data_IF_387992894598
#
_entry.id   IF_387992894598
#
_cell.length_a   1.000
_cell.length_b   1.000
_cell.length_c   1.000
_cell.angle_alpha   90.00
_cell.angle_beta   90.00
_cell.angle_gamma   90.00
#
_symmetry.space_group_name_H-M   'P 1'
#
loop_
_entity.id
_entity.type
_entity.pdbx_description
1 polymer ?
#
# COMPACT_ATOMS: atom_id res chain seq x y z
N UNK A 1 20.01 63.01 -38.21
CA UNK A 1 18.87 62.52 -38.00
C UNK A 1 19.22 60.82 -37.51
N UNK A 2 20.30 60.47 -37.22
CA UNK A 2 20.65 59.25 -36.51
C UNK A 2 20.10 58.58 -35.32
N UNK A 3 20.03 59.79 -34.59
CA UNK A 3 19.66 59.00 -32.79
C UNK A 3 18.35 58.66 -32.70
N UNK A 4 17.22 58.80 -33.60
CA UNK A 4 16.32 58.26 -33.55
C UNK A 4 15.83 56.83 -33.83
N UNK A 5 16.63 56.19 -34.99
CA UNK A 5 16.56 54.60 -35.19
C UNK A 5 16.96 53.58 -34.42
N UNK A 6 18.16 54.58 -33.52
CA UNK A 6 18.78 53.37 -32.55
C UNK A 6 17.60 53.13 -31.15
N UNK A 7 16.47 54.22 -30.85
CA UNK A 7 15.85 54.30 -29.73
C UNK A 7 14.39 52.92 -30.39
N UNK A 8 14.21 53.22 -31.80
CA UNK A 8 13.04 52.70 -31.82
C UNK A 8 13.80 50.97 -32.55
N UNK A 9 14.79 50.60 -32.93
CA UNK A 9 15.42 49.53 -32.88
C UNK A 9 15.26 48.95 -31.44
N UNK A 10 15.80 49.67 -30.62
CA UNK A 10 15.51 49.08 -28.55
C UNK A 10 14.46 48.66 -28.74
N UNK A 11 13.61 49.58 -28.87
CA UNK A 11 11.66 49.32 -28.70
C UNK A 11 11.16 48.33 -29.70
N UNK A 12 11.95 47.90 -30.81
CA UNK A 12 11.13 46.91 -31.36
C UNK A 12 11.51 45.68 -30.73
N UNK A 13 13.21 45.47 -30.40
CA UNK A 13 13.94 44.56 -29.91
C UNK A 13 13.11 44.28 -28.49
N UNK A 14 12.92 45.21 -27.74
CA UNK A 14 12.08 44.87 -26.22
C UNK A 14 10.77 44.25 -26.65
N UNK A 15 10.02 44.82 -27.85
CA UNK A 15 8.71 44.02 -27.94
C UNK A 15 8.53 42.56 -28.37
N UNK A 16 10.08 42.51 -29.04
CA UNK A 16 10.01 40.74 -30.01
C UNK A 16 10.77 40.01 -28.58
N UNK A 17 11.36 40.68 -27.68
CA UNK A 17 12.03 40.01 -26.48
C UNK A 17 10.44 39.40 -25.79
N UNK A 18 9.84 40.33 -25.20
CA UNK A 18 8.53 40.09 -24.32
C UNK A 18 7.77 39.15 -24.99
N UNK A 19 7.34 39.20 -26.16
CA UNK A 19 6.58 38.09 -26.82
C UNK A 19 7.37 36.93 -27.00
N UNK A 20 8.54 36.60 -27.21
CA UNK A 20 9.20 35.55 -27.32
C UNK A 20 8.95 35.47 -25.90
N UNK A 21 9.63 35.67 -24.86
CA UNK A 21 9.44 35.43 -23.27
C UNK A 21 8.05 35.11 -23.06
N UNK A 22 6.91 36.05 -23.34
CA UNK A 22 5.60 35.72 -23.12
C UNK A 22 5.44 33.94 -23.78
N UNK A 23 5.53 33.36 -25.18
CA UNK A 23 5.81 32.46 -25.66
C UNK A 23 6.48 30.99 -25.24
N UNK A 24 7.13 31.60 -24.96
CA UNK A 24 8.24 30.26 -23.62
C UNK A 24 7.41 29.93 -22.28
N UNK A 25 6.90 31.31 -21.81
CA UNK A 25 6.29 30.86 -20.56
C UNK A 25 4.88 30.32 -20.76
N UNK A 26 4.16 30.57 -22.27
CA UNK A 26 3.11 30.11 -22.25
C UNK A 26 3.06 28.27 -22.84
N UNK A 27 4.07 28.55 -22.98
CA UNK A 27 4.89 27.12 -23.82
C UNK A 27 5.04 26.01 -22.34
N UNK A 28 5.84 26.64 -21.52
CA UNK A 28 6.03 26.06 -20.50
C UNK A 28 5.14 25.53 -19.24
N UNK A 29 4.03 26.39 -19.61
CA UNK A 29 2.64 26.52 -18.49
C UNK A 29 1.89 25.25 -19.73
N UNK A 30 2.19 25.27 -20.79
CA UNK A 30 1.49 24.58 -21.50
C UNK A 30 1.81 22.39 -21.51
N UNK A 31 3.03 22.70 -21.02
CA UNK A 31 3.74 21.49 -20.83
C UNK A 31 3.59 20.99 -19.69
N UNK A 32 3.54 22.01 -18.65
CA UNK A 32 3.27 21.62 -17.18
C UNK A 32 1.80 21.34 -16.77
N UNK A 33 1.29 20.96 -17.80
CA UNK A 33 -0.53 20.08 -17.36
C UNK A 33 -0.10 19.07 -17.66
N UNK A 34 0.95 18.26 -16.58
CA UNK A 34 0.79 17.04 -16.20
C UNK A 34 -0.26 17.06 -15.48
N UNK A 35 -0.95 15.90 -15.32
CA UNK A 35 -1.81 15.32 -14.36
C UNK A 35 -1.58 15.74 -12.92
N UNK A 36 -1.14 16.39 -12.25
CA UNK A 36 -0.67 16.79 -10.97
C UNK A 36 -2.14 16.67 -9.97
N UNK A 37 -2.66 15.91 -9.34
CA UNK A 37 -3.63 15.10 -8.42
C UNK A 37 -2.87 16.42 -7.00
N UNK A 38 -3.29 17.42 -6.95
CA UNK A 38 -3.17 18.48 -5.64
C UNK A 38 -4.71 18.11 -5.29
N UNK A 39 -5.12 17.62 -3.94
CA UNK A 39 -6.50 17.78 -3.78
C UNK A 39 -6.48 19.32 -2.92
N UNK A 40 -7.91 19.90 -2.97
CA UNK A 40 -8.77 20.57 -2.54
C UNK A 40 -9.06 20.44 -0.75
N UNK A 41 -9.01 21.01 0.35
CA UNK A 41 -9.52 20.78 1.54
C UNK A 41 -11.16 21.77 1.07
N UNK A 42 -11.77 21.04 2.22
CA UNK A 42 -13.54 21.02 1.91
C UNK A 42 -14.27 21.01 2.95
N UNK A 43 -14.88 21.76 3.85
CA UNK A 43 -15.08 21.69 4.46
C UNK A 43 -16.67 21.10 4.53
N UNK A 44 -16.99 20.53 5.60
CA UNK A 44 -18.54 19.99 5.63
C UNK A 44 -19.47 19.76 6.85
N UNK A 45 -20.70 20.17 6.25
CA UNK A 45 -21.59 20.20 7.67
C UNK A 45 -22.74 19.33 6.83
N UNK A 46 -23.33 18.41 8.30
CA UNK A 46 -24.12 17.03 7.95
C UNK A 46 -25.74 17.37 8.37
N UNK A 47 -26.72 16.83 6.96
CA UNK A 47 -27.66 16.54 7.84
C UNK A 47 -28.79 15.24 6.74
N UNK A 48 -29.05 14.22 7.27
CA UNK A 48 -29.77 13.46 6.65
C UNK A 48 -31.23 13.31 5.91
N UNK A 49 -31.76 12.70 5.55
CA UNK A 49 -31.05 11.10 4.95
C UNK A 49 -32.16 10.23 3.59
N UNK A 50 -31.63 10.46 2.55
CA UNK A 50 -31.83 9.69 1.45
C UNK A 50 -31.30 10.08 0.51
N UNK A 51 -30.59 9.06 -0.43
CA UNK A 51 -30.02 9.07 -1.69
C UNK A 51 -30.27 9.35 -2.63
N UNK A 52 -31.16 10.84 -3.22
CA UNK A 52 -31.60 10.97 -4.43
C UNK A 52 -31.06 12.36 -4.61
N UNK A 53 -29.96 12.03 -5.78
CA UNK A 53 -29.74 13.22 -6.34
C UNK A 53 -28.73 14.15 -5.75
N UNK A 54 -27.39 14.76 -6.36
CA UNK A 54 -26.81 15.54 -6.46
C UNK A 54 -27.38 16.97 -6.46
N UNK A 55 -28.07 18.25 -6.04
CA UNK A 55 -28.63 19.32 -6.28
C UNK A 55 -28.05 19.93 -5.26
N UNK A 56 -27.65 21.52 -6.26
CA UNK A 56 -27.45 22.84 -5.77
C UNK A 56 -28.10 24.24 -6.06
N UNK A 57 -28.63 24.30 -4.40
CA UNK A 57 -28.66 25.60 -4.38
C UNK A 57 -29.08 25.83 -2.57
N UNK A 58 -29.74 26.65 -2.32
CA UNK A 58 -30.02 27.70 -1.09
C UNK A 58 -31.09 27.62 -0.26
N UNK A 59 -30.11 27.12 1.66
CA UNK A 59 -30.58 27.89 3.08
C UNK A 59 -31.92 27.21 3.57
N UNK A 60 -31.86 27.13 4.56
CA UNK A 60 -32.39 27.23 6.48
C UNK A 60 -33.25 25.78 6.64
N UNK A 61 -32.71 25.35 7.83
CA UNK A 61 -33.12 24.98 8.83
C UNK A 61 -33.35 23.15 8.89
N UNK A 62 -32.94 22.33 9.40
CA UNK A 62 -33.03 21.54 10.73
C UNK A 62 -34.48 20.22 10.57
N UNK A 63 -34.71 19.17 11.44
CA UNK A 63 -33.43 18.62 12.02
C UNK A 63 -33.50 17.16 11.51
N UNK A 64 -33.35 16.08 12.25
CA UNK A 64 -33.42 15.75 13.59
C UNK A 64 -31.96 14.60 14.78
N UNK A 65 -32.56 13.41 14.69
CA UNK A 65 -31.76 12.23 15.49
C UNK A 65 -32.10 10.96 15.55
N UNK A 66 -31.20 9.97 14.71
CA UNK A 66 -31.23 8.72 15.05
C UNK A 66 -29.85 8.10 15.09
N UNK A 67 -28.87 7.59 16.27
CA UNK A 67 -28.20 6.41 16.16
C UNK A 67 -27.96 5.22 14.98
N UNK A 68 -26.75 5.95 14.16
CA UNK A 68 -25.68 5.16 13.91
C UNK A 68 -24.10 5.91 13.67
N UNK A 69 -23.50 5.54 15.13
CA UNK A 69 -22.46 6.18 15.20
C UNK A 69 -20.60 5.84 15.13
N UNK A 70 -20.69 4.25 14.87
CA UNK A 70 -19.17 3.47 14.96
C UNK A 70 -18.95 3.54 13.69
N UNK A 71 -19.52 3.84 12.48
CA UNK A 71 -19.01 3.21 11.05
C UNK A 71 -18.72 4.67 10.24
N UNK A 72 -19.33 5.71 10.56
CA UNK A 72 -19.39 7.24 9.89
C UNK A 72 -17.99 7.96 9.99
N UNK A 73 -17.61 7.79 11.06
CA UNK A 73 -16.11 8.69 10.98
C UNK A 73 -15.34 8.26 10.01
N UNK A 74 -15.01 7.00 10.21
CA UNK A 74 -13.79 5.48 9.08
C UNK A 74 -14.31 6.14 7.33
N UNK A 75 -16.01 6.89 7.14
CA UNK A 75 -16.14 6.80 5.84
C UNK A 75 -16.10 7.77 5.48
N UNK A 76 -16.40 9.06 6.46
CA UNK A 76 -15.78 11.16 6.48
C UNK A 76 -14.48 11.05 5.84
N UNK A 77 -13.02 10.50 7.05
CA UNK A 77 -12.25 10.53 6.25
C UNK A 77 -11.62 9.54 4.82
N UNK A 78 -12.74 8.97 4.01
CA UNK A 78 -12.47 8.40 2.65
C UNK A 78 -12.99 9.39 1.94
N UNK A 79 -13.98 9.95 1.72
CA UNK A 79 -14.65 11.07 0.97
C UNK A 79 -13.92 11.08 -0.19
N UNK A 80 -12.50 11.80 -0.27
CA UNK A 80 -11.56 12.44 -1.04
C UNK A 80 -11.55 11.58 -2.10
N UNK A 81 -11.34 10.15 -1.55
CA UNK A 81 -10.96 9.24 -2.77
C UNK A 81 -11.83 8.25 -3.61
N UNK A 82 -13.11 8.52 -3.52
CA UNK A 82 -14.42 7.84 -3.94
C UNK A 82 -14.73 8.79 -5.45
N UNK A 83 -14.04 10.00 -5.39
CA UNK A 83 -14.78 10.83 -6.68
C UNK A 83 -14.00 10.87 -7.60
N UNK A 84 -13.74 9.79 -8.14
CA UNK A 84 -12.88 9.55 -9.57
C UNK A 84 -13.19 8.02 -10.43
N UNK A 85 -13.24 8.42 -11.96
CA UNK A 85 -13.04 7.23 -12.51
C UNK A 85 -14.14 6.10 -12.95
N UNK A 86 -15.66 6.58 -12.75
CA UNK A 86 -16.57 5.35 -12.83
C UNK A 86 -16.86 4.68 -14.49
N UNK A 87 -15.60 4.46 -15.06
CA UNK A 87 -15.57 4.32 -16.70
C UNK A 87 -14.60 3.17 -16.68
N UNK A 88 -14.25 2.00 -16.02
CA UNK A 88 -12.89 1.40 -16.23
C UNK A 88 -13.40 0.01 -15.31
N UNK A 89 -14.06 0.13 -14.39
CA UNK A 89 -14.44 -0.99 -13.72
C UNK A 89 -15.59 -2.36 -14.04
N UNK A 90 -15.82 -2.12 -15.45
CA UNK A 90 -16.79 -3.64 -15.81
C UNK A 90 -16.08 -4.75 -15.86
N UNK A 91 -15.08 -4.83 -15.76
CA UNK A 91 -14.39 -6.21 -15.57
C UNK A 91 -14.05 -6.44 -13.96
N UNK A 92 -14.50 -6.08 -13.03
CA UNK A 92 -14.26 -6.54 -11.34
C UNK A 92 -15.13 -7.23 -11.33
N UNK A 93 -15.16 -7.94 -11.20
CA UNK A 93 -16.59 -9.41 -10.97
C UNK A 93 -16.64 -8.91 -9.47
N UNK A 94 -17.80 -8.94 -8.36
CA UNK A 94 -17.89 -8.78 -7.41
C UNK A 94 -19.23 -9.92 -6.96
N UNK A 95 -19.49 -10.11 -5.42
CA UNK A 95 -20.48 -11.10 -5.07
C UNK A 95 -22.16 -10.46 -5.63
N UNK A 96 -22.77 -10.79 -6.06
CA UNK A 96 -24.46 -10.59 -5.91
C UNK A 96 -24.82 -10.73 -5.07
N UNK A 97 -25.11 -9.38 -4.20
CA UNK A 97 -25.37 -8.88 -2.65
C UNK A 97 -26.64 -9.26 -2.18
N UNK A 98 -27.69 -9.95 -3.22
CA UNK A 98 -29.15 -10.49 -2.75
C UNK A 98 -28.76 -12.02 -2.56
N UNK A 99 -28.03 -12.18 -3.42
CA UNK A 99 -27.40 -14.35 -3.09
C UNK A 99 -26.27 -14.61 -1.90
N UNK A 100 -25.59 -13.17 -2.27
CA UNK A 100 -24.33 -13.62 -1.20
C UNK A 100 -25.18 -13.40 0.61
N UNK A 101 -25.77 -12.09 1.00
CA UNK A 101 -26.77 -12.15 2.23
C UNK A 101 -27.82 -13.26 2.20
N UNK A 102 -27.40 -14.07 1.68
CA UNK A 102 -28.67 -15.55 1.74
C UNK A 102 -27.92 -16.91 2.51
N UNK A 103 -26.65 -16.44 2.23
CA UNK A 103 -25.54 -17.82 2.53
C UNK A 103 -25.37 -17.55 3.98
N UNK A 104 -24.59 -18.77 4.41
CA UNK A 104 -24.34 -18.73 5.41
C UNK A 104 -22.78 -18.45 5.99
N UNK A 105 -22.58 -18.04 7.50
CA UNK A 105 -21.24 -17.50 7.31
C UNK A 105 -20.39 -18.47 7.44
N UNK A 106 -18.98 -18.02 6.32
CA UNK A 106 -17.87 -18.89 6.59
C UNK A 106 -16.90 -19.81 7.51
N UNK A 107 -17.78 -20.82 8.08
CA UNK A 107 -16.53 -21.01 9.46
C UNK A 107 -15.70 -21.90 8.92
N UNK A 108 -14.65 -21.43 8.60
CA UNK A 108 -13.29 -22.07 8.33
C UNK A 108 -12.33 -22.71 9.36
N UNK A 109 -13.59 -23.80 10.12
CA UNK A 109 -12.89 -24.87 11.61
C UNK A 109 -12.35 -25.62 10.86
N UNK A 110 -10.85 -25.36 11.84
CA UNK A 110 -9.40 -26.46 11.26
C UNK A 110 -10.25 -27.82 12.56
N UNK A 111 -10.32 -28.96 11.61
CA UNK A 111 -10.60 -30.11 12.08
C UNK A 111 -9.82 -30.82 13.30
N UNK A 112 -9.45 -30.70 13.95
CA UNK A 112 -8.27 -30.73 14.75
C UNK A 112 -7.23 -31.93 15.19
N UNK A 113 -7.70 -33.20 13.99
CA UNK A 113 -7.36 -34.31 14.10
C UNK A 113 -5.85 -34.80 14.09
N UNK A 114 -5.19 -33.72 12.98
CA UNK A 114 -3.52 -33.71 12.73
C UNK A 114 -2.93 -32.31 12.47
N UNK A 115 -1.85 -31.64 13.03
CA UNK A 115 -0.91 -30.52 12.86
C UNK A 115 -0.32 -30.88 11.43
N UNK A 116 -0.21 -32.02 10.67
CA UNK A 116 0.26 -32.58 9.55
C UNK A 116 -0.62 -31.87 8.17
N UNK A 117 -1.73 -31.92 8.85
CA UNK A 117 -3.07 -31.58 7.65
C UNK A 117 -2.97 -29.83 7.24
N UNK A 118 -2.17 -29.43 8.28
CA UNK A 118 -2.45 -27.94 7.90
C UNK A 118 -0.89 -27.26 7.08
N UNK A 119 -0.12 -27.84 7.02
CA UNK A 119 1.35 -28.00 6.38
C UNK A 119 0.71 -27.44 4.79
N UNK A 120 1.59 -26.90 4.57
CA UNK A 120 1.16 -26.28 2.81
C UNK A 120 2.41 -27.09 2.25
N UNK A 121 2.19 -27.56 1.16
CA UNK A 121 3.24 -28.10 0.18
C UNK A 121 3.77 -27.04 -0.55
N UNK A 122 4.93 -26.48 -0.79
CA UNK A 122 5.20 -24.87 -1.73
C UNK A 122 5.65 -25.58 -2.69
N UNK A 123 5.10 -25.31 -3.73
CA UNK A 123 5.54 -25.48 -5.06
C UNK A 123 6.87 -24.64 -5.05
N UNK A 124 8.13 -25.26 -5.61
CA UNK A 124 9.35 -24.46 -6.13
C UNK A 124 9.70 -24.20 -7.37
N UNK A 125 8.77 -25.25 -8.13
CA UNK A 125 9.24 -24.90 -9.44
C UNK A 125 8.14 -23.94 -10.37
N UNK A 126 8.93 -23.36 -11.11
CA UNK A 126 8.84 -21.92 -12.01
C UNK A 126 7.79 -22.17 -13.28
N UNK A 127 6.55 -21.96 -13.50
CA UNK A 127 5.64 -22.04 -14.36
C UNK A 127 5.63 -20.42 -15.13
N UNK A 128 5.35 -20.45 -16.60
CA UNK A 128 4.47 -19.53 -17.19
C UNK A 128 3.07 -19.14 -16.55
N UNK A 129 2.86 -17.80 -16.91
CA UNK A 129 1.63 -17.04 -16.25
C UNK A 129 0.58 -18.46 -16.57
N UNK A 130 0.18 -19.07 -18.17
CA UNK A 130 -0.73 -19.38 -18.55
C UNK A 130 -0.33 -20.78 -17.43
N UNK A 131 0.35 -21.34 -17.38
CA UNK A 131 0.04 -22.52 -16.77
C UNK A 131 -0.21 -22.33 -15.56
N UNK A 132 0.11 -20.85 -14.97
CA UNK A 132 -0.37 -20.96 -13.48
C UNK A 132 -1.82 -20.75 -13.46
N UNK A 133 -2.50 -19.72 -14.63
CA UNK A 133 -3.39 -19.17 -14.73
C UNK A 133 -4.97 -21.06 -14.63
N UNK A 134 -4.14 -21.47 -15.77
CA UNK A 134 -4.68 -23.18 -15.70
C UNK A 134 -5.21 -23.74 -14.57
N UNK A 135 -4.28 -23.65 -13.50
CA UNK A 135 -3.36 -24.28 -12.40
C UNK A 135 -5.18 -23.57 -11.29
N UNK A 136 -5.61 -22.47 -11.52
CA UNK A 136 -6.22 -21.73 -10.88
C UNK A 136 -7.54 -21.20 -11.48
N UNK A 137 -8.17 -22.06 -12.63
CA UNK A 137 -8.94 -21.10 -13.60
C UNK A 137 -10.56 -21.40 -13.36
N UNK A 138 -11.06 -22.45 -12.71
CA UNK A 138 -12.23 -22.98 -12.39
C UNK A 138 -12.96 -22.13 -11.70
N UNK A 139 -12.62 -20.80 -11.11
CA UNK A 139 -13.29 -20.24 -10.30
C UNK A 139 -12.50 -18.94 -9.67
N UNK A 140 -11.40 -18.65 -10.33
CA UNK A 140 -10.65 -17.09 -10.25
C UNK A 140 -11.25 -16.04 -11.03
N UNK A 141 -11.89 -14.64 -10.47
CA UNK A 141 -11.67 -14.07 -11.33
C UNK A 141 -10.77 -12.86 -12.17
N UNK A 142 -11.29 -12.12 -12.89
CA UNK A 142 -10.08 -11.44 -13.43
C UNK A 142 -9.97 -10.41 -12.24
N UNK A 143 -8.37 -9.67 -12.41
CA UNK A 143 -7.80 -9.10 -11.19
C UNK A 143 -7.16 -9.56 -10.09
N UNK A 144 -7.17 -10.97 -10.13
CA UNK A 144 -7.23 -11.91 -9.53
C UNK A 144 -7.90 -11.89 -8.22
N UNK A 145 -8.97 -11.91 -8.44
CA UNK A 145 -9.98 -11.56 -7.16
C UNK A 145 -10.76 -12.70 -7.19
N UNK A 146 -11.30 -13.65 -5.71
CA UNK A 146 -11.88 -14.33 -5.39
C UNK A 146 -12.73 -14.69 -4.59
N UNK A 147 -13.71 -15.54 -3.86
CA UNK A 147 -14.79 -15.57 -3.41
C UNK A 147 -15.62 -17.05 -2.78
N UNK A 148 -16.31 -17.40 -1.69
CA UNK A 148 -16.54 -18.36 -2.01
C UNK A 148 -18.17 -17.61 -2.38
N UNK A 149 -18.29 -18.73 -2.59
CA UNK A 149 -19.90 -19.12 -3.45
C UNK A 149 -20.84 -19.41 -2.74
N UNK A 150 -20.27 -20.60 -2.03
CA UNK A 150 -21.49 -20.98 -0.76
C UNK A 150 -21.07 -20.74 0.36
N UNK A 151 -20.91 -19.43 1.25
CA UNK A 151 -21.21 -18.94 2.16
C UNK A 151 -20.37 -17.39 2.10
N UNK A 152 -21.02 -16.60 3.16
CA UNK A 152 -20.42 -15.01 3.17
C UNK A 152 -19.49 -15.02 4.33
N UNK A 153 -18.45 -14.22 3.80
CA UNK A 153 -17.26 -13.89 4.41
C UNK A 153 -17.39 -12.54 5.13
N UNK A 154 -16.97 -12.37 6.82
CA UNK A 154 -16.89 -11.10 7.58
C UNK A 154 -16.00 -10.20 7.02
N UNK A 155 -14.43 -10.43 6.40
CA UNK A 155 -13.36 -9.35 5.53
C UNK A 155 -13.34 -9.86 4.02
N UNK A 156 -13.26 -9.00 3.50
CA UNK A 156 -13.18 -8.91 2.56
C UNK A 156 -11.55 -7.88 2.34
N UNK A 157 -10.54 -8.64 1.41
CA UNK A 157 -8.84 -8.67 1.87
C UNK A 157 -8.45 -7.68 0.54
N UNK A 158 -7.67 -6.41 0.69
CA UNK A 158 -6.53 -6.01 -0.26
C UNK A 158 -5.44 -6.93 0.08
N UNK A 159 -4.57 -7.73 -0.65
CA UNK A 159 -3.30 -8.06 -0.54
C UNK A 159 -2.50 -7.18 -1.59
N UNK A 160 -1.53 -6.24 -1.23
CA UNK A 160 -1.43 -5.18 -1.84
C UNK A 160 0.85 -5.45 -1.81
N UNK A 161 1.01 -6.17 -2.86
CA UNK A 161 2.17 -6.25 -3.02
C UNK A 161 3.28 -5.30 -3.44
N UNK A 162 4.21 -4.87 -3.61
CA UNK A 162 5.00 -4.04 -3.86
C UNK A 162 6.45 -4.78 -4.86
N UNK A 163 7.08 -4.46 -5.39
CA UNK A 163 7.25 -5.06 -7.16
C UNK A 163 8.03 -4.58 -8.04
N UNK A 164 8.92 -4.71 -8.05
CA UNK A 164 9.48 -4.37 -9.25
C UNK A 164 10.74 -5.45 -9.50
N UNK A 165 11.25 -5.67 -10.97
CA UNK A 165 11.71 -6.78 -11.87
C UNK A 165 12.04 -7.78 -10.89
N UNK A 166 10.94 -8.87 -10.42
CA UNK A 166 10.67 -9.89 -9.76
C UNK A 166 10.43 -10.71 -9.96
N UNK A 167 9.96 -11.31 -11.27
CA UNK A 167 8.54 -11.68 -11.90
C UNK A 167 8.85 -13.41 -11.75
N UNK A 168 10.14 -14.23 -11.73
CA UNK A 168 10.12 -15.29 -11.07
C UNK A 168 10.11 -15.47 -9.60
N UNK A 169 9.79 -14.38 -8.64
CA UNK A 169 9.01 -14.43 -7.19
C UNK A 169 7.87 -14.65 -7.70
N UNK A 170 7.16 -13.13 -8.34
CA UNK A 170 5.69 -13.21 -8.51
C UNK A 170 5.13 -14.44 -8.81
N UNK A 171 5.53 -15.52 -9.67
CA UNK A 171 5.02 -16.76 -10.44
C UNK A 171 4.93 -17.17 -9.88
N UNK A 172 6.42 -17.91 -8.54
CA UNK A 172 6.09 -19.05 -7.34
C UNK A 172 5.35 -18.77 -6.08
N UNK A 173 5.09 -16.91 -6.27
CA UNK A 173 3.86 -16.34 -5.41
C UNK A 173 2.91 -17.04 -6.02
N UNK A 174 2.44 -15.97 -6.90
CA UNK A 174 0.28 -16.81 -7.78
C UNK A 174 0.59 -18.16 -7.25
N UNK A 175 1.38 -18.79 -7.92
CA UNK A 175 1.21 -20.70 -7.94
C UNK A 175 0.50 -21.05 -6.64
N UNK A 176 1.70 -20.36 -5.37
CA UNK A 176 1.08 -21.18 -4.44
C UNK A 176 0.11 -20.18 -3.35
N UNK A 177 0.28 -18.85 -3.11
CA UNK A 177 -0.65 -18.10 -2.09
C UNK A 177 -2.20 -18.44 -2.60
N UNK A 178 -2.46 -18.08 -3.99
CA UNK A 178 -4.47 -18.76 -4.63
C UNK A 178 -4.57 -19.99 -4.19
N UNK A 179 -3.90 -21.14 -4.15
CA UNK A 179 -4.35 -22.27 -3.32
C UNK A 179 -4.09 -22.14 -1.69
N UNK A 180 -3.71 -21.19 -1.08
CA UNK A 180 -3.64 -21.22 0.56
C UNK A 180 -4.77 -20.12 0.38
N UNK A 181 -5.06 -19.43 0.23
CA UNK A 181 -6.25 -18.17 0.53
C UNK A 181 -7.31 -19.09 0.23
N UNK A 182 -7.78 -19.69 -1.14
CA UNK A 182 -8.88 -20.37 -1.61
C UNK A 182 -9.28 -21.32 -0.69
N UNK A 183 -8.43 -22.30 0.29
CA UNK A 183 -8.25 -22.72 1.46
C UNK A 183 -9.17 -22.32 2.89
N UNK A 184 -8.29 -21.16 2.95
CA UNK A 184 -9.33 -20.20 3.81
C UNK A 184 -10.52 -19.41 3.89
N UNK A 185 -11.32 -20.18 2.96
CA UNK A 185 -12.26 -19.38 2.29
C UNK A 185 -12.57 -17.65 2.47
N UNK A 186 -11.42 -17.02 1.93
CA UNK A 186 -11.07 -15.64 2.40
C UNK A 186 -12.14 -15.00 1.22
N UNK A 187 -12.54 -13.67 1.00
CA UNK A 187 -13.05 -12.42 0.32
C UNK A 187 -11.80 -12.05 -0.36
N UNK A 188 -10.91 -11.92 -1.12
CA UNK A 188 -9.61 -11.39 -1.51
C UNK A 188 -9.43 -10.88 -3.03
N UNK A 189 -8.82 -9.89 -3.50
CA UNK A 189 -7.66 -9.17 -4.02
C UNK A 189 -6.46 -9.10 -3.93
N UNK A 190 -5.60 -9.94 -5.12
CA UNK A 190 -4.17 -9.29 -5.16
C UNK A 190 -3.91 -8.05 -6.00
N UNK A 191 -3.11 -7.39 -5.45
CA UNK A 191 -2.48 -6.19 -5.74
C UNK A 191 -1.09 -6.20 -6.32
N UNK A 192 -0.45 -6.39 -7.32
CA UNK A 192 0.78 -5.73 -7.67
C UNK A 192 0.88 -4.37 -7.43
N UNK A 193 1.76 -3.34 -7.10
CA UNK A 193 2.21 -2.22 -7.10
C UNK A 193 3.12 -2.59 -7.49
N UNK A 194 3.56 -2.04 -9.04
CA UNK A 194 4.92 -2.10 -9.51
C UNK A 194 5.58 -0.51 -9.81
N UNK A 195 6.72 -0.35 -9.34
CA UNK A 195 7.36 1.08 -9.23
C UNK A 195 8.14 0.78 -10.38
N UNK A 196 7.58 1.63 -11.71
CA UNK A 196 8.13 1.92 -12.69
C UNK A 196 9.31 3.23 -12.49
N UNK A 197 10.77 3.25 -13.12
CA UNK A 197 11.57 3.74 -12.54
C UNK A 197 12.95 3.62 -12.06
N UNK A 198 14.02 4.61 -12.03
CA UNK A 198 15.08 4.03 -12.04
C UNK A 198 15.64 4.38 -10.15
N UNK A 199 14.58 5.02 -9.59
CA UNK A 199 14.70 5.93 -8.20
C UNK A 199 14.77 4.38 -7.71
N UNK A 200 15.44 4.57 -6.47
CA UNK A 200 15.50 3.55 -5.30
C UNK A 200 14.06 2.78 -4.96
N UNK A 201 13.90 2.07 -4.69
CA UNK A 201 12.78 1.34 -4.34
C UNK A 201 12.05 1.61 -2.94
N UNK A 202 11.24 1.90 -3.08
CA UNK A 202 10.86 2.46 -1.92
C UNK A 202 9.23 1.67 -1.52
N UNK A 203 9.51 0.51 -1.02
CA UNK A 203 8.48 -0.26 -0.62
C UNK A 203 7.50 0.16 0.33
N UNK A 204 7.90 0.92 1.32
CA UNK A 204 6.67 1.58 2.42
C UNK A 204 5.75 2.39 1.45
N UNK A 205 6.10 3.45 0.44
CA UNK A 205 5.19 4.01 -0.34
C UNK A 205 4.27 3.57 -1.23
N UNK A 206 4.97 2.43 -2.03
CA UNK A 206 3.87 1.61 -2.67
C UNK A 206 3.19 0.92 -1.99
N UNK A 207 3.06 0.15 -0.69
CA UNK A 207 2.19 -0.35 0.08
C UNK A 207 0.95 1.18 0.43
N UNK A 208 1.52 2.24 0.48
CA UNK A 208 0.42 3.19 0.31
C UNK A 208 -0.34 3.59 -0.63
N UNK A 209 0.47 3.63 -1.93
CA UNK A 209 -0.47 3.38 -3.40
C UNK A 209 -1.53 2.21 -3.42
N UNK A 210 -0.77 0.96 -3.30
CA UNK A 210 -1.44 0.13 -3.12
C UNK A 210 -3.45 -0.21 -2.61
N UNK A 211 -2.91 0.66 -1.46
CA UNK A 211 -3.92 0.94 -0.23
C UNK A 211 -4.97 2.08 -1.07
N UNK A 212 -4.54 3.48 -1.32
CA UNK A 212 -5.26 3.87 -2.16
C UNK A 212 -6.07 3.78 -3.57
N UNK A 213 -5.24 2.96 -3.87
CA UNK A 213 -6.24 2.21 -5.35
C UNK A 213 -7.00 1.34 -4.77
N UNK A 214 -6.49 0.44 -4.04
CA UNK A 214 -7.51 -0.66 -3.47
C UNK A 214 -9.21 -0.41 -3.33
N UNK A 215 -9.02 0.86 -2.51
CA UNK A 215 -10.08 1.25 -1.99
C UNK A 215 -11.37 1.85 -3.14
N UNK A 216 -10.93 2.27 -3.88
CA UNK A 216 -11.50 2.86 -5.28
C UNK A 216 -12.43 1.85 -6.02
N UNK A 217 -11.65 0.32 -5.69
CA UNK A 217 -12.24 -0.87 -6.76
C UNK A 217 -12.98 -1.55 -5.92
N UNK A 218 -12.82 -1.82 -4.81
CA UNK A 218 -13.85 -2.40 -3.92
C UNK A 218 -13.93 -2.31 -2.20
N UNK A 219 -14.85 -2.36 -1.85
CA UNK A 219 -14.83 -2.10 -0.32
C UNK A 219 -14.43 -3.41 0.56
N UNK A 220 -13.06 -3.43 0.28
CA UNK A 220 -12.00 -4.02 1.59
C UNK A 220 -11.81 -3.68 2.49
N UNK A 221 -11.92 -4.38 4.02
CA UNK A 221 -12.32 -4.01 5.10
C UNK A 221 -10.74 -4.47 6.00
N UNK A 222 -9.99 -4.87 5.71
CA UNK A 222 -8.92 -6.12 5.72
C UNK A 222 -7.59 -5.48 4.85
N UNK A 223 -6.48 -5.02 5.08
CA UNK A 223 -5.09 -4.84 3.95
C UNK A 223 -4.14 -5.67 4.57
N UNK A 224 -3.67 -6.59 3.69
CA UNK A 224 -2.36 -7.62 4.20
C UNK A 224 -1.03 -6.86 2.86
N UNK A 225 0.40 -6.57 4.05
CA UNK A 225 0.65 -6.39 3.44
C UNK A 225 1.96 -6.94 2.71
N UNK A 226 2.35 -7.24 2.16
CA UNK A 226 3.21 -8.79 1.56
C UNK A 226 4.19 -8.56 0.78
N UNK A 227 5.74 -9.02 1.35
CA UNK A 227 6.51 -9.10 0.38
C UNK A 227 6.49 -10.66 -0.64
N UNK A 228 6.96 -10.46 -1.53
CA UNK A 228 6.74 -11.10 -2.93
C UNK A 228 7.65 -12.44 -3.00
N UNK A 229 8.62 -12.47 -1.83
CA UNK A 229 9.57 -13.43 -1.64
C UNK A 229 9.54 -14.42 -0.24
N UNK A 230 7.75 -14.41 0.03
CA UNK A 230 7.43 -14.47 1.43
C UNK A 230 6.56 -15.74 1.10
N UNK A 231 6.51 -17.56 1.70
CA UNK A 231 5.35 -17.51 1.61
C UNK A 231 4.66 -18.24 2.81
N UNK A 232 3.82 -18.74 3.08
CA UNK A 232 3.32 -18.89 4.37
C UNK A 232 3.34 -20.75 4.31
N UNK A 233 3.66 -21.40 5.31
CA UNK A 233 3.65 -22.75 5.52
C UNK A 233 2.82 -23.35 5.99
N UNK A 234 1.50 -22.72 7.08
CA UNK A 234 0.90 -23.26 8.02
C UNK A 234 -0.60 -22.73 7.92
N UNK A 235 -1.76 -23.49 6.94
CA UNK A 235 -2.95 -22.68 6.77
C UNK A 235 -3.77 -22.47 8.28
N UNK A 236 -2.91 -22.56 9.48
CA UNK A 236 -3.41 -22.29 11.35
C UNK A 236 -2.98 -20.87 10.92
N UNK A 237 -2.08 -20.15 10.11
CA UNK A 237 -2.00 -18.60 9.99
C UNK A 237 -2.93 -17.72 8.95
N UNK A 238 -4.20 -17.81 9.69
CA UNK A 238 -5.18 -16.72 9.00
C UNK A 238 -4.42 -15.47 8.69
N UNK A 239 -5.42 -15.20 7.41
CA UNK A 239 -4.98 -13.96 6.72
C UNK A 239 -6.47 -13.66 7.08
N UNK A 240 -6.69 -12.89 7.97
CA UNK A 240 -7.55 -11.83 8.52
C UNK A 240 -6.50 -11.01 9.70
N UNK A 241 -7.58 -10.00 9.47
CA UNK A 241 -7.25 -8.84 10.27
C UNK A 241 -8.46 -8.33 12.00
N UNK A 242 -8.01 -8.45 12.65
CA UNK A 242 -8.67 -8.47 14.33
C UNK A 242 -8.38 -7.08 14.43
N UNK A 243 -8.32 -6.73 15.79
CA UNK A 243 -8.81 -5.72 16.37
C UNK A 243 -7.40 -4.64 16.87
N UNK A 244 -6.36 -5.20 16.52
CA UNK A 244 -4.99 -4.90 16.68
C UNK A 244 -4.30 -4.87 15.31
N UNK A 245 -3.24 -4.41 14.39
CA UNK A 245 -1.97 -4.68 13.48
C UNK A 245 -1.88 -6.20 13.81
N UNK A 246 -1.49 -7.07 12.97
CA UNK A 246 -0.53 -7.91 13.23
C UNK A 246 0.72 -8.40 12.13
N UNK A 247 1.28 -8.63 12.62
CA UNK A 247 2.72 -9.42 12.57
C UNK A 247 2.19 -10.95 12.12
N UNK A 248 2.16 -11.29 10.67
CA UNK A 248 2.38 -12.50 10.28
C UNK A 248 3.94 -13.37 10.00
N UNK A 249 4.59 -12.60 9.63
CA UNK A 249 5.60 -13.36 9.25
C UNK A 249 7.11 -13.40 9.87
N UNK A 250 6.03 -14.04 11.66
CA UNK A 250 7.17 -14.29 13.09
C UNK A 250 8.51 -14.91 12.61
N UNK A 251 8.50 -16.17 11.90
CA UNK A 251 8.92 -17.46 11.82
C UNK A 251 9.78 -17.18 10.26
N UNK A 252 10.46 -16.67 9.86
CA UNK A 252 10.83 -17.22 8.29
C UNK A 252 12.20 -18.22 8.12
N UNK A 253 12.12 -19.14 7.32
CA UNK A 253 13.22 -19.55 7.22
C UNK A 253 14.44 -19.28 7.05
N UNK A 254 14.08 -18.00 6.32
CA UNK A 254 16.12 -17.28 6.34
C UNK A 254 16.70 -16.59 8.01
N UNK A 255 15.57 -16.61 8.92
CA UNK A 255 16.33 -16.41 10.52
C UNK A 255 15.92 -18.13 11.04
N UNK A 256 16.42 -18.99 10.27
CA UNK A 256 16.05 -20.16 11.15
C UNK A 256 14.34 -20.63 11.94
N UNK A 257 13.76 -20.10 11.40
CA UNK A 257 12.25 -19.69 11.84
C UNK A 257 12.41 -18.84 13.50
N UNK A 258 13.01 -18.35 13.56
CA UNK A 258 13.09 -17.62 14.95
C UNK A 258 12.75 -15.95 14.11
N UNK A 259 11.96 -15.05 15.29
CA UNK A 259 11.92 -13.93 15.05
C UNK A 259 13.15 -12.78 15.45
N UNK A 260 13.48 -11.90 14.67
CA UNK A 260 15.10 -11.53 14.83
C UNK A 260 14.86 -10.89 16.38
N UNK A 261 13.89 -9.95 15.86
CA UNK A 261 14.14 -8.46 17.14
C UNK A 261 12.54 -8.14 18.19
N UNK A 262 12.08 -8.05 19.20
CA UNK A 262 10.91 -7.86 19.82
C UNK A 262 9.78 -7.44 18.93
N UNK A 263 10.57 -5.94 18.72
CA UNK A 263 9.79 -4.81 17.59
C UNK A 263 9.30 -5.21 15.84
N UNK A 264 9.92 -6.06 15.55
CA UNK A 264 10.18 -6.55 14.02
C UNK A 264 8.72 -6.61 13.60
N UNK A 265 8.47 -5.65 12.25
CA UNK A 265 7.16 -5.43 11.57
C UNK A 265 7.27 -5.23 10.35
N UNK A 266 8.68 -5.66 10.01
CA UNK A 266 8.11 -6.52 8.14
C UNK A 266 7.62 -7.32 7.78
N UNK A 267 8.82 -7.96 6.68
CA UNK A 267 7.90 -9.03 5.57
C UNK A 267 6.53 -9.24 5.20
N UNK A 268 5.35 -9.26 6.38
CA UNK A 268 4.00 -9.68 5.89
C UNK A 268 3.29 -8.99 7.26
N UNK A 269 2.40 -8.57 6.71
CA UNK A 269 1.66 -7.33 8.00
C UNK A 269 -0.10 -7.49 7.42
N UNK A 270 -1.32 -7.41 8.68
CA UNK A 270 -2.38 -7.25 8.39
C UNK A 270 -2.67 -5.53 9.02
N UNK A 271 -3.51 -5.01 8.74
CA UNK A 271 -4.49 -3.74 9.16
C UNK A 271 -5.78 -3.98 9.11
N UNK A 272 -6.37 -3.54 10.04
CA UNK A 272 -8.07 -2.62 9.47
C UNK A 272 -8.09 -1.60 9.04
N UNK A 273 -8.98 -1.29 8.02
CA UNK A 273 -9.35 -0.25 7.14
C UNK A 273 -9.05 1.20 8.54
N UNK A 274 -9.94 1.00 9.55
CA UNK A 274 -9.45 2.23 10.06
C UNK A 274 -8.18 2.15 11.46
N UNK A 275 -7.42 1.52 11.12
CA UNK A 275 -5.67 1.11 11.82
C UNK A 275 -4.75 1.69 10.50
N UNK A 276 -5.06 1.10 9.60
CA UNK A 276 -4.56 1.71 8.50
C UNK A 276 -4.55 3.18 8.35
N UNK A 277 -6.14 3.89 8.22
CA UNK A 277 -5.81 5.20 7.92
C UNK A 277 -5.78 5.93 9.34
N UNK A 278 -5.82 5.56 10.43
CA UNK A 278 -5.36 6.22 11.80
C UNK A 278 -3.80 6.21 11.68
N UNK A 279 -3.42 5.01 11.38
CA UNK A 279 -1.45 5.18 11.47
C UNK A 279 -0.90 6.29 10.38
N UNK A 280 -2.22 7.10 9.83
CA UNK A 280 -1.65 7.81 7.99
C UNK A 280 -0.76 7.03 7.14
N UNK A 281 -1.20 5.28 7.31
CA UNK A 281 -0.33 4.43 6.99
C UNK A 281 1.00 4.32 6.57
N UNK A 282 2.08 3.91 5.69
CA UNK A 282 3.37 3.73 6.50
C UNK A 282 3.96 5.10 5.88
N UNK A 283 5.48 5.21 5.80
CA UNK A 283 6.48 6.62 6.08
C UNK A 283 6.53 6.52 4.21
N UNK A 284 6.62 7.47 3.72
CA UNK A 284 6.94 7.55 2.17
C UNK A 284 8.44 8.20 2.00
N UNK A 285 8.68 8.48 3.08
CA UNK A 285 10.07 8.88 3.21
C UNK A 285 11.64 7.50 2.91
N UNK A 286 11.45 6.51 2.74
CA UNK A 286 12.43 5.65 3.24
C UNK A 286 12.70 4.97 1.76
N UNK A 287 14.06 5.82 1.00
CA UNK A 287 14.42 5.57 -0.60
C UNK A 287 14.94 4.54 -0.29
N UNK A 288 15.67 3.12 -0.88
CA UNK A 288 16.39 2.15 -0.45
C UNK A 288 16.04 1.13 0.74
N UNK A 289 16.91 0.24 1.10
CA UNK A 289 16.31 -0.74 2.44
C UNK A 289 16.28 -0.64 3.76
N UNK A 290 15.27 -0.88 4.73
CA UNK A 290 15.50 -0.94 5.53
C UNK A 290 15.14 0.49 6.57
N UNK A 291 13.84 0.20 7.84
CA UNK A 291 13.94 1.54 8.46
C UNK A 291 12.65 1.29 8.79
N UNK A 292 12.10 1.39 7.29
CA UNK A 292 10.32 1.79 6.83
C UNK A 292 9.54 0.54 8.17
N UNK A 293 9.69 -0.54 7.98
CA UNK A 293 9.43 -1.36 9.11
C UNK A 293 9.34 -0.93 10.89
N UNK A 294 10.28 -0.89 10.91
CA UNK A 294 10.47 -0.06 12.23
C UNK A 294 9.51 0.67 12.31
N UNK A 295 9.60 2.04 11.48
CA UNK A 295 8.96 3.02 11.67
C UNK A 295 7.48 3.11 12.14
N UNK A 296 6.62 1.91 10.91
CA UNK A 296 5.29 1.09 11.00
C UNK A 296 5.21 0.76 12.35
N UNK A 297 6.19 -0.05 12.93
CA UNK A 297 5.92 -0.42 14.57
C UNK A 297 5.54 0.63 15.53
N UNK A 298 6.46 1.85 15.01
CA UNK A 298 6.77 3.12 15.85
C UNK A 298 5.23 4.00 15.99
N UNK A 299 4.64 3.85 14.75
CA UNK A 299 3.17 4.69 14.12
C UNK A 299 1.89 3.38 14.76
N UNK A 300 2.32 2.48 14.72
CA UNK A 300 1.69 1.57 15.58
C UNK A 300 1.42 1.60 17.02
N UNK A 301 2.85 1.99 17.57
CA UNK A 301 2.51 2.44 19.33
C UNK A 301 2.09 3.52 19.65
N UNK A 302 2.97 4.35 19.06
CA UNK A 302 2.81 5.63 19.45
C UNK A 302 1.80 6.37 18.60
N UNK A 303 1.09 6.50 17.64
CA UNK A 303 -0.24 7.26 16.96
C UNK A 303 -1.13 6.28 16.88
N UNK A 304 -1.44 5.15 16.69
CA UNK A 304 -2.93 4.45 17.23
C UNK A 304 -2.88 3.72 19.10
N UNK A 305 -1.68 3.95 19.40
CA UNK A 305 -1.93 3.62 20.96
C UNK A 305 -2.13 2.21 21.07
N UNK A 306 -1.43 1.60 19.94
CA UNK A 306 -2.08 -0.39 20.06
C UNK A 306 -0.44 -1.14 20.17
N UNK A 307 -0.72 -2.49 20.75
CA UNK A 307 0.21 -3.19 20.30
C UNK A 307 -0.38 -3.97 19.03
N UNK A 308 1.56 -4.42 18.43
CA UNK A 308 0.89 -5.51 17.97
C UNK A 308 0.17 -6.74 17.92
N UNK A 309 0.16 -7.39 17.20
CA UNK A 309 -0.54 -9.44 17.21
C UNK A 309 0.74 -10.24 16.15
N UNK A 310 0.45 -11.39 16.74
CA UNK A 310 1.30 -12.15 16.22
C UNK A 310 0.41 -13.91 16.86
N UNK A 311 0.63 -14.62 15.37
CA UNK A 311 0.64 -16.37 15.61
C UNK A 311 1.41 -16.52 16.52
N UNK A 312 1.48 -18.17 17.52
CA UNK A 312 2.59 -18.88 17.78
C UNK A 312 3.59 -19.01 16.68
N UNK A 313 4.55 -19.34 16.67
CA UNK A 313 6.29 -19.11 16.41
C UNK A 313 5.87 -20.67 15.30
N UNK A 314 5.11 -21.75 15.61
CA UNK A 314 4.76 -23.02 14.77
C UNK A 314 4.01 -22.49 14.04
N UNK A 315 2.83 -21.84 13.98
CA UNK A 315 2.15 -21.56 12.98
C UNK A 315 2.68 -20.16 12.13
N UNK A 316 3.31 -19.60 12.94
CA UNK A 316 3.68 -18.23 11.86
C UNK A 316 4.71 -18.30 11.05
N UNK A 317 5.20 -19.36 10.65
CA UNK A 317 5.78 -19.81 9.74
C UNK A 317 6.22 -19.31 7.95
N UNK A 318 7.19 -18.99 7.73
CA UNK A 318 7.09 -18.78 5.75
C UNK A 318 8.62 -19.22 5.55
N UNK A 319 8.12 -19.57 4.32
CA UNK A 319 9.16 -19.84 3.36
C UNK A 319 9.52 -18.75 2.92
N UNK A 320 10.95 -18.30 2.73
CA UNK A 320 11.60 -17.16 1.86
C UNK A 320 12.08 -18.34 0.44
N UNK A 321 11.75 -17.27 -0.71
CA UNK A 321 11.73 -17.98 -2.05
C UNK A 321 13.54 -17.44 -2.49
N UNK A 322 14.60 -17.95 -1.96
CA UNK A 322 16.04 -17.81 -1.87
C UNK A 322 16.51 -18.29 -3.38
N UNK A 323 15.55 -19.28 -3.93
CA UNK A 323 16.59 -20.30 -4.83
C UNK A 323 16.65 -18.92 -5.96
N UNK A 324 16.36 -18.19 -6.39
CA UNK A 324 16.77 -16.94 -7.38
C UNK A 324 18.14 -16.00 -7.28
N UNK A 325 18.53 -16.17 -6.09
CA UNK A 325 20.17 -15.57 -6.13
C UNK A 325 19.37 -13.71 -6.65
N UNK A 326 18.55 -13.12 -5.84
CA UNK A 326 18.86 -11.47 -6.29
C UNK A 326 19.31 -10.78 -5.14
N UNK A 327 20.31 -9.55 -5.28
CA UNK A 327 20.98 -8.57 -4.61
C UNK A 327 19.91 -8.44 -3.66
N UNK A 328 19.66 -8.12 -2.44
CA UNK A 328 19.33 -7.19 -1.53
C UNK A 328 19.78 -5.46 -2.25
N UNK A 329 18.23 -4.97 -2.25
CA UNK A 329 18.39 -3.62 -1.99
C UNK A 329 19.52 -2.42 -1.53
N UNK A 330 19.97 -1.67 -2.13
CA UNK A 330 20.71 -1.15 -1.20
C UNK A 330 20.71 -0.13 -0.01
N UNK A 331 20.87 -0.07 1.22
CA UNK A 331 20.56 0.04 2.66
C UNK A 331 20.49 1.69 2.62
N UNK A 332 19.18 2.20 2.91
CA UNK A 332 18.92 3.88 2.77
C UNK A 332 20.06 4.30 3.66
N UNK A 333 20.88 4.96 3.85
CA UNK A 333 21.92 5.77 4.58
C UNK A 333 21.09 6.45 5.64
N UNK A 334 20.56 7.35 5.42
CA UNK A 334 19.83 8.04 6.56
C UNK A 334 18.49 7.37 6.77
N UNK A 335 18.41 6.08 6.83
CA UNK A 335 17.59 5.21 7.68
C UNK A 335 17.34 5.51 9.29
N UNK A 336 18.36 5.42 9.96
CA UNK A 336 18.68 5.76 11.14
C UNK A 336 18.26 6.92 11.50
N UNK A 337 19.22 8.01 11.15
CA UNK A 337 18.58 9.77 11.21
C UNK A 337 16.76 9.95 11.21
N UNK A 338 16.64 9.30 10.13
CA UNK A 338 14.64 9.47 10.04
C UNK A 338 14.10 8.43 11.33
N UNK A 339 14.39 7.52 11.37
CA UNK A 339 14.09 6.94 12.46
C UNK A 339 14.16 6.69 13.76
N UNK A 340 14.68 8.28 14.33
CA UNK A 340 16.04 8.11 15.78
C UNK A 340 15.53 10.12 15.81
N UNK A 341 14.88 10.64 14.58
CA UNK A 341 13.87 11.75 14.32
C UNK A 341 12.54 12.22 15.61
N UNK A 342 12.17 10.95 15.39
CA UNK A 342 10.94 11.49 16.10
C UNK A 342 9.80 12.40 15.40
N UNK A 343 9.95 12.19 14.27
CA UNK A 343 9.24 13.46 13.04
C UNK A 343 7.75 12.88 14.07
N UNK A 344 6.84 13.70 12.96
CA UNK A 344 5.53 14.29 13.29
C UNK A 344 5.15 13.18 11.94
N UNK A 345 4.22 11.51 12.66
CA UNK A 345 4.21 10.66 11.67
C UNK A 345 2.61 11.67 10.69
N UNK A 346 2.12 12.49 11.27
CA UNK A 346 0.67 13.39 10.83
C UNK A 346 1.45 14.09 9.14
N UNK A 347 2.73 14.09 9.13
CA UNK A 347 2.76 15.13 8.28
C UNK A 347 3.94 14.04 7.02
N UNK A 348 3.62 12.76 7.12
CA UNK A 348 4.25 11.78 6.13
C UNK A 348 3.33 10.56 5.88
N UNK A 349 3.19 10.29 4.96
CA UNK A 349 2.04 8.97 5.04
C UNK A 349 1.16 8.55 3.94
N UNK A 350 0.10 8.47 3.82
CA UNK A 350 -1.36 8.48 2.76
C UNK A 350 -1.33 9.97 2.31
N UNK A 351 -2.00 10.70 3.43
CA UNK A 351 -1.83 12.54 2.89
C UNK A 351 -0.86 12.99 2.63
N UNK A 352 -0.36 12.56 2.19
CA UNK A 352 1.35 13.14 1.71
C UNK A 352 1.72 12.06 0.53
N UNK A 353 0.91 11.31 0.49
CA UNK A 353 1.47 10.26 -1.37
C UNK A 353 1.47 10.88 -2.51
N UNK A 354 2.07 11.17 -2.70
CA UNK A 354 2.32 11.64 -4.06
C UNK A 354 3.25 10.71 -5.34
N UNK A 355 2.36 10.45 -6.36
CA UNK A 355 2.69 9.48 -7.35
C UNK A 355 2.46 9.48 -8.46
N UNK A 356 2.64 9.54 -10.12
CA UNK A 356 2.09 9.00 -11.11
C UNK A 356 1.40 8.04 -11.13
N UNK A 357 0.16 7.60 -11.55
CA UNK A 357 -0.22 6.34 -11.87
C UNK A 357 0.06 6.68 -13.09
N UNK A 358 -0.14 5.24 -14.00
CA UNK A 358 0.11 4.97 -15.46
C UNK A 358 -0.91 4.57 -16.07
N UNK A 359 -1.30 3.36 -15.57
CA UNK A 359 -1.97 2.20 -15.44
C UNK A 359 -3.17 0.92 -14.66
N UNK A 360 -3.71 0.78 -14.54
CA UNK A 360 -4.23 -0.25 -13.95
C UNK A 360 -4.77 -1.80 -14.79
N UNK A 361 -4.33 -2.80 -14.45
CA UNK A 361 -3.87 -3.75 -15.88
C UNK A 361 -4.43 -5.10 -14.48
N UNK A 362 -5.60 -5.48 -15.10
CA UNK A 362 -6.67 -6.53 -14.71
C UNK A 362 -5.86 -7.86 -15.27
N UNK A 363 -5.01 -8.65 -14.49
CA UNK A 363 -4.98 -9.89 -15.33
C UNK A 363 -5.36 -11.26 -14.68
N UNK A 364 -6.00 -12.43 -14.91
CA UNK A 364 -6.56 -13.02 -14.23
C UNK A 364 -5.73 -13.71 -12.88
N UNK A 365 -4.87 -13.63 -12.66
CA UNK A 365 -3.94 -13.53 -11.35
C UNK A 365 -4.17 -12.76 -10.60
N UNK A 366 -3.62 -11.09 -10.97
CA UNK A 366 -3.64 -10.60 -9.81
C UNK A 366 -3.88 -9.18 -10.80
N UNK A 367 -4.39 -8.20 -10.31
CA UNK A 367 -4.35 -6.62 -10.67
C UNK A 367 -2.80 -6.05 -10.39
N UNK A 368 -2.42 -5.71 -11.78
CA UNK A 368 -1.08 -5.02 -11.80
C UNK A 368 -1.20 -3.00 -11.53
N UNK A 369 -0.75 -2.67 -10.90
CA UNK A 369 -1.09 -0.97 -10.84
C UNK A 369 0.67 -0.67 -10.96
N UNK A 370 0.26 0.04 -11.96
CA UNK A 370 1.82 0.67 -12.74
C UNK A 370 1.81 2.28 -12.33
N UNK A 371 2.98 2.78 -11.32
CA UNK A 371 3.36 3.50 -10.80
C UNK A 371 4.70 4.38 -10.91
N UNK A 372 5.11 5.75 -11.02
CA UNK A 372 6.56 6.09 -10.97
C UNK A 372 6.39 6.71 -9.85
N UNK A 373 7.03 7.42 -9.03
CA UNK A 373 7.26 7.23 -7.70
C UNK A 373 8.25 8.65 -7.74
N UNK A 374 8.25 9.86 -7.16
CA UNK A 374 9.51 11.09 -7.37
C UNK A 374 9.91 11.18 -6.08
N UNK A 375 11.68 10.72 -6.50
CA UNK A 375 12.46 10.52 -5.32
C UNK A 375 12.44 11.60 -4.17
N UNK A 376 12.66 11.93 -2.88
CA UNK A 376 12.90 12.96 -2.30
C UNK A 376 13.91 12.56 -1.41
N UNK A 377 15.12 14.18 -1.35
CA UNK A 377 16.05 13.95 -1.26
C UNK A 377 15.69 14.12 0.26
N UNK A 378 17.42 13.81 0.98
CA UNK A 378 17.22 13.47 3.08
C UNK A 378 17.42 15.20 3.32
N UNK A 379 17.55 15.71 2.24
CA UNK A 379 17.53 17.58 1.84
C UNK A 379 16.09 18.09 2.28
N UNK A 380 15.19 17.67 1.31
CA UNK A 380 14.04 18.40 1.03
C UNK A 380 12.93 17.33 2.17
N UNK A 381 13.12 16.22 2.70
CA UNK A 381 13.04 15.78 3.75
C UNK A 381 13.24 16.17 5.38
N UNK A 382 14.38 16.38 5.17
CA UNK A 382 15.23 16.85 6.47
C UNK A 382 13.63 18.51 6.79
N UNK A 383 13.79 19.22 5.70
CA UNK A 383 13.32 20.46 5.70
C UNK A 383 11.41 20.28 5.84
N UNK A 384 10.93 19.07 5.17
CA UNK A 384 9.57 19.15 5.13
C UNK A 384 9.49 18.19 6.69
N UNK A 385 9.97 17.84 7.11
CA UNK A 385 9.23 17.11 8.74
C UNK A 385 10.10 17.31 9.99
N UNK A 386 11.12 18.59 9.78
CA UNK A 386 11.68 19.64 10.71
C UNK A 386 12.37 18.70 11.41
N UNK A 387 13.45 17.76 10.73
CA UNK A 387 14.80 16.77 11.37
C UNK A 387 15.65 17.35 11.17
N UNK A 388 15.65 18.09 12.19
CA UNK A 388 17.22 18.73 12.50
C UNK A 388 18.61 17.27 12.61
N UNK A 389 19.56 17.69 11.95
CA UNK A 389 20.78 16.70 11.35
C UNK A 389 21.32 16.98 13.14
N UNK A 390 21.30 15.96 13.75
CA UNK A 390 22.03 15.29 14.80
C UNK A 390 23.66 15.73 14.77
N UNK A 391 24.25 16.17 15.41
CA UNK A 391 26.09 16.01 14.85
C UNK A 391 26.02 14.51 14.70
N UNK A 392 27.24 14.39 14.08
CA UNK A 392 28.09 12.90 14.52
C UNK A 392 28.32 12.16 15.93
N UNK A 393 28.22 12.72 17.09
CA UNK A 393 28.70 12.46 17.98
C UNK A 393 27.84 11.71 19.00
N UNK A 394 27.55 10.90 18.62
CA UNK A 394 26.59 10.02 19.76
C UNK A 394 26.52 8.72 18.68
N UNK A 395 27.36 8.28 18.02
CA UNK A 395 27.43 6.66 17.20
C UNK A 395 27.97 5.56 18.42
N UNK A 396 27.73 6.11 19.63
CA UNK A 396 28.05 5.15 20.63
C UNK A 396 26.87 4.34 21.16
N UNK A 397 26.02 4.29 20.94
CA UNK A 397 24.43 3.87 21.51
C UNK A 397 23.67 2.95 20.97
N UNK A 398 24.70 3.00 19.09
CA UNK A 398 23.82 2.77 18.02
C UNK A 398 23.95 0.89 17.88
N UNK A 399 24.74 0.64 18.68
CA UNK A 399 24.91 -0.76 18.55
C UNK A 399 24.37 -2.14 18.82
N UNK A 400 22.59 -1.59 19.07
CA UNK A 400 22.13 -2.55 19.44
C UNK A 400 20.86 -3.43 18.28
N UNK A 401 21.19 -2.52 17.05
CA UNK A 401 20.77 -3.29 16.04
C UNK A 401 21.94 -4.01 14.88
N UNK A 402 22.86 -3.18 14.39
CA UNK A 402 24.36 -3.22 14.30
C UNK A 402 24.93 -4.57 14.50
N UNK A 403 24.52 -4.95 15.93
CA UNK A 403 25.39 -6.80 16.27
C UNK A 403 24.69 -7.71 15.21
N UNK A 404 23.56 -7.70 14.64
CA UNK A 404 22.72 -8.86 13.59
C UNK A 404 23.26 -8.81 12.42
N UNK A 405 24.00 -7.20 11.63
CA UNK A 405 24.00 -7.06 10.43
C UNK A 405 25.29 -7.74 10.01
N UNK A 406 26.20 -8.14 11.46
CA UNK A 406 27.34 -8.52 10.98
C UNK A 406 27.44 -10.14 10.98
N UNK A 407 26.29 -10.83 11.64
CA UNK A 407 26.07 -11.79 11.30
C UNK A 407 25.31 -13.05 10.66
N UNK A 408 24.60 -12.32 9.50
CA UNK A 408 24.08 -12.87 8.44
C UNK A 408 24.44 -12.59 7.22
N UNK A 409 25.82 -13.24 7.01
CA UNK A 409 26.89 -12.85 5.72
C UNK A 409 27.13 -14.66 6.04
#
# INVERSE_FOLDING_TARGET
MFQNRRTILLFIFSIVFVQALYYIITLQIKQNKTRITKFPLITLYEQGSDIKKIVVQDTKNLTLINNISLQKESINELNPFFNSSFSILTNFIKPDLTIYNSLPICNFSISNNDSSYYKVTISSKIYPFNIIEEHHDIDLHFGGHWFPKSCQTEQRLAIIICYRNRESHLKLFLDNIHSFLKQQQLDYTIFVVNQHGREQFNRAALFNVGFIEAIKLYSFNCFIFHDVDLLPEDLRNLYKCGEKPRHMSVAVDKFHYRLLYSTLFGGVTAFSLSDFVGANGYPTIYWGWGGEDDDMYLRVVKKLNKSITRYPIEIARYKMIRTLNHTSGKPNPDRYTILYSKYNYSRDGINTMNYKLHNIVFHKLFTLINVTLTEESFKQICTRLNITKRGKNKEQNIFVFGLFEKNLK
#
